data_IF_237566061283
#
_entry.id   IF_237566061283
#
_cell.length_a   1.000
_cell.length_b   1.000
_cell.length_c   1.000
_cell.angle_alpha   90.00
_cell.angle_beta   90.00
_cell.angle_gamma   90.00
#
_symmetry.space_group_name_H-M   'P 1'
#
loop_
_entity.id
_entity.type
_entity.pdbx_description
1 polymer ?
#
# COMPACT_ATOMS: atom_id res chain seq x y z
N UNK A 1 13.45 5.52 -15.44
CA UNK A 1 12.01 5.29 -16.35
C UNK A 1 11.33 6.96 -16.40
N UNK A 2 11.54 7.59 -17.32
CA UNK A 2 11.82 9.17 -17.41
C UNK A 2 9.84 8.97 -18.00
N UNK A 3 9.29 8.04 -18.17
CA UNK A 3 8.11 8.36 -19.07
C UNK A 3 6.56 7.73 -18.51
N UNK A 4 6.90 7.04 -17.34
CA UNK A 4 6.03 6.06 -16.66
C UNK A 4 4.66 7.11 -15.80
N UNK A 5 3.52 6.99 -16.43
CA UNK A 5 2.77 7.93 -16.14
C UNK A 5 1.59 7.18 -14.96
N UNK A 6 1.32 7.90 -14.02
CA UNK A 6 0.17 6.96 -12.60
C UNK A 6 -0.86 7.60 -12.49
N UNK A 7 -1.90 6.93 -12.03
CA UNK A 7 -3.12 7.88 -11.54
C UNK A 7 -3.43 7.17 -10.64
N UNK A 8 -3.64 8.42 -9.30
CA UNK A 8 -3.90 7.77 -8.11
C UNK A 8 -5.27 8.24 -7.85
N UNK A 9 -6.29 7.76 -6.71
CA UNK A 9 -7.23 7.68 -5.89
C UNK A 9 -7.05 7.41 -4.51
N UNK A 10 -7.22 7.98 -4.19
CA UNK A 10 -7.34 7.89 -2.09
C UNK A 10 -8.42 8.56 -1.71
N UNK A 11 -9.29 8.01 -0.33
CA UNK A 11 -10.37 8.78 -0.05
C UNK A 11 -9.55 9.62 1.21
N UNK A 12 -8.88 9.66 1.87
CA UNK A 12 -7.82 10.26 2.80
C UNK A 12 -7.10 11.73 2.61
N UNK A 13 -8.39 12.68 2.75
CA UNK A 13 -7.95 14.14 2.47
C UNK A 13 -5.98 14.26 2.98
N UNK A 14 -6.20 13.34 4.36
CA UNK A 14 -4.40 13.39 5.06
C UNK A 14 -3.57 12.80 4.32
N UNK A 15 -3.79 11.83 3.35
CA UNK A 15 -2.95 11.08 2.67
C UNK A 15 -2.37 11.68 1.21
N UNK A 16 -3.76 12.32 0.55
CA UNK A 16 -3.75 13.24 -0.27
C UNK A 16 -2.87 14.21 -0.21
N UNK A 17 -2.51 14.98 1.36
CA UNK A 17 -1.99 15.97 1.63
C UNK A 17 -0.49 15.83 2.34
N UNK A 18 -0.60 14.44 3.04
CA UNK A 18 1.08 13.81 2.80
C UNK A 18 1.97 13.28 1.59
N UNK A 19 0.79 13.45 0.49
CA UNK A 19 1.64 12.86 -1.30
C UNK A 19 2.24 14.18 -1.31
N UNK A 20 1.51 15.26 -1.37
CA UNK A 20 2.26 16.63 -1.42
C UNK A 20 3.69 16.82 -0.55
N UNK A 21 3.12 17.02 0.77
CA UNK A 21 4.20 17.33 1.40
C UNK A 21 5.42 16.48 0.67
N UNK A 22 5.30 15.06 0.87
CA UNK A 22 6.58 14.31 0.48
C UNK A 22 7.10 14.87 -0.97
N UNK A 23 6.06 14.39 -1.97
CA UNK A 23 6.37 15.19 -2.88
C UNK A 23 7.35 16.24 -3.44
N UNK A 24 6.96 17.41 -2.73
CA UNK A 24 7.64 18.93 -2.62
C UNK A 24 8.95 18.86 -1.49
N UNK A 25 9.45 17.66 -0.51
CA UNK A 25 10.17 17.49 0.08
C UNK A 25 11.27 16.51 -0.81
N UNK A 26 10.88 15.67 -1.45
CA UNK A 26 11.26 14.98 -2.96
C UNK A 26 12.04 15.95 -3.68
N UNK A 27 11.81 17.01 -3.85
CA UNK A 27 12.04 17.85 -4.97
C UNK A 27 12.93 18.71 -4.32
N UNK A 28 12.55 19.45 -3.29
CA UNK A 28 13.89 19.73 -2.46
C UNK A 28 14.68 19.17 -2.17
N UNK A 29 14.82 18.15 -1.42
CA UNK A 29 16.16 16.94 -1.34
C UNK A 29 16.86 16.82 -2.66
N UNK A 30 16.40 17.13 -4.30
CA UNK A 30 16.93 16.36 -5.32
C UNK A 30 18.69 16.65 -5.20
N UNK A 31 19.30 15.44 -5.13
CA UNK A 31 20.95 16.23 -5.47
C UNK A 31 21.24 16.27 -6.77
N UNK A 32 22.52 17.00 -6.62
CA UNK A 32 22.91 17.69 -7.93
C UNK A 32 24.40 16.50 -8.11
N UNK A 33 23.90 16.23 -9.27
CA UNK A 33 24.59 15.39 -10.77
C UNK A 33 26.33 15.57 -10.16
N UNK A 34 27.21 14.53 -9.94
CA UNK A 34 28.56 14.85 -10.06
C UNK A 34 29.18 15.13 -8.54
N UNK A 35 28.45 15.58 -8.03
CA UNK A 35 28.55 16.16 -6.49
C UNK A 35 28.72 14.64 -5.49
N UNK A 36 29.68 13.94 -5.55
CA UNK A 36 30.24 12.75 -4.93
C UNK A 36 30.50 13.37 -3.38
N UNK A 37 29.51 12.31 -2.44
CA UNK A 37 28.83 12.57 -1.11
C UNK A 37 30.27 12.36 -0.24
N UNK A 38 31.52 13.01 -0.25
CA UNK A 38 32.40 12.95 0.42
C UNK A 38 32.65 14.56 1.00
N UNK A 39 31.94 14.38 2.53
CA UNK A 39 32.41 15.09 3.64
C UNK A 39 31.55 15.41 4.59
N UNK A 40 31.92 14.46 5.48
CA UNK A 40 31.03 14.49 6.93
C UNK A 40 31.58 15.45 7.21
N UNK A 41 31.34 16.17 7.73
CA UNK A 41 31.96 17.36 8.90
C UNK A 41 32.85 16.62 10.34
N UNK A 42 33.63 16.59 10.19
CA UNK A 42 34.44 16.31 11.31
C UNK A 42 34.30 17.84 12.37
N UNK A 43 33.76 17.41 12.46
CA UNK A 43 33.21 17.87 14.04
C UNK A 43 33.18 17.08 15.61
N UNK A 44 34.48 16.88 16.10
CA UNK A 44 34.56 16.20 17.12
C UNK A 44 34.15 17.52 18.24
N UNK A 45 32.85 17.44 18.98
CA UNK A 45 32.94 17.52 20.14
C UNK A 45 31.89 16.70 21.08
N UNK A 46 33.43 15.73 22.14
CA UNK A 46 33.06 15.87 23.62
C UNK A 46 31.74 14.69 23.47
N UNK A 47 32.04 13.76 24.00
CA UNK A 47 31.17 12.43 24.97
C UNK A 47 30.96 13.48 26.40
N UNK A 48 29.61 13.78 26.14
CA UNK A 48 28.82 14.20 27.90
C UNK A 48 27.32 13.49 27.91
N UNK A 49 27.54 12.27 28.74
CA UNK A 49 26.33 11.53 29.17
C UNK A 49 25.27 12.57 30.04
N UNK A 50 24.23 13.01 29.47
CA UNK A 50 22.91 13.07 30.16
C UNK A 50 21.63 12.48 29.45
N UNK A 51 20.88 11.94 30.14
CA UNK A 51 19.47 11.30 29.78
C UNK A 51 18.68 12.69 30.08
N UNK A 52 17.90 12.64 29.00
CA UNK A 52 16.45 13.65 29.19
C UNK A 52 15.36 13.21 28.07
N UNK A 53 14.67 12.84 28.72
CA UNK A 53 13.36 12.51 28.21
C UNK A 53 12.27 13.49 28.39
N UNK A 54 11.81 14.09 26.95
CA UNK A 54 10.79 15.56 26.92
C UNK A 54 9.76 14.60 25.74
N UNK A 55 8.96 14.64 26.62
CA UNK A 55 7.63 14.64 26.21
C UNK A 55 6.60 16.18 25.76
N UNK A 56 6.10 16.43 24.78
CA UNK A 56 5.32 17.45 25.05
C UNK A 56 4.03 17.50 25.72
N UNK A 57 3.59 18.27 26.86
CA UNK A 57 2.64 18.11 28.05
C UNK A 57 0.97 18.25 27.12
N UNK A 58 0.19 17.68 28.16
CA UNK A 58 -0.49 17.57 28.26
C UNK A 58 -1.57 18.76 28.99
N UNK A 59 -2.14 19.35 28.29
CA UNK A 59 -3.14 20.47 29.64
C UNK A 59 -4.65 20.52 28.81
N UNK A 60 -4.92 20.70 30.13
CA UNK A 60 -6.44 20.25 29.98
C UNK A 60 -7.81 21.53 29.42
N UNK A 61 -8.66 21.00 29.24
CA UNK A 61 -10.20 21.83 30.03
C UNK A 61 -10.80 22.68 29.85
N UNK A 62 -11.56 22.93 28.93
CA UNK A 62 -12.74 23.83 29.07
C UNK A 62 -14.02 23.14 28.40
N UNK A 63 -15.21 23.14 28.72
CA UNK A 63 -16.40 22.94 28.49
C UNK A 63 -17.59 23.89 27.85
N UNK A 64 -18.32 24.13 26.82
CA UNK A 64 -19.81 24.85 26.77
C UNK A 64 -20.37 23.69 25.69
N UNK A 65 -21.53 22.61 25.94
CA UNK A 65 -22.56 23.55 26.45
C UNK A 65 -23.34 23.20 24.89
N UNK A 66 -24.35 22.24 24.53
CA UNK A 66 -25.77 22.50 24.03
C UNK A 66 -26.15 23.16 23.07
N UNK A 67 -26.23 22.57 21.76
CA UNK A 67 -27.66 22.81 21.19
C UNK A 67 -27.86 21.66 20.22
N UNK A 68 -29.16 21.42 20.57
CA UNK A 68 -29.99 20.77 19.29
C UNK A 68 -31.53 21.48 18.94
N UNK A 69 -32.00 21.47 18.05
CA UNK A 69 -33.21 20.74 17.92
C UNK A 69 -33.36 20.22 16.63
N UNK A 70 -34.69 19.62 16.54
CA UNK A 70 -35.59 18.84 16.99
C UNK A 70 -36.33 17.54 16.19
N UNK A 71 -36.56 17.15 16.70
CA UNK A 71 -38.00 16.01 15.74
C UNK A 71 -38.73 16.09 15.14
N UNK A 72 -38.61 15.60 14.04
CA UNK A 72 -40.05 15.18 13.34
C UNK A 72 -39.76 13.46 12.71
N UNK A 73 -41.15 12.85 13.36
CA UNK A 73 -41.25 11.52 13.35
C UNK A 73 -42.82 11.20 12.22
N UNK A 74 -43.30 9.73 12.29
CA UNK A 74 -43.28 9.77 10.38
C UNK A 74 -44.35 9.70 10.09
N UNK A 75 -44.69 8.70 8.82
CA UNK A 75 -45.85 8.52 8.37
C UNK A 75 -45.16 7.62 6.68
N UNK A 76 -45.25 6.40 6.33
CA UNK A 76 -46.48 5.63 6.66
C UNK A 76 -45.93 4.32 5.57
N UNK A 77 -46.37 3.06 6.49
CA UNK A 77 -45.56 1.51 5.24
C UNK A 77 -46.48 1.74 4.07
N UNK A 78 -46.03 0.77 3.29
CA UNK A 78 -46.10 -0.33 2.02
C UNK A 78 -45.31 -1.35 2.35
N UNK A 79 -45.92 -2.47 1.99
CA UNK A 79 -45.04 -3.74 1.62
C UNK A 79 -45.29 -4.27 0.34
N UNK A 80 -44.13 -4.94 0.10
CA UNK A 80 -44.40 -5.68 -1.76
C UNK A 80 -43.34 -6.64 -1.06
N UNK A 81 -43.81 -7.85 -1.19
CA UNK A 81 -42.41 -8.87 -0.99
C UNK A 81 -42.23 -9.67 -2.63
N UNK A 82 -41.17 -9.86 -2.66
CA UNK A 82 -40.66 -11.23 -3.37
C UNK A 82 -39.56 -11.96 -2.78
N UNK A 83 -39.63 -13.52 -2.87
CA UNK A 83 -38.70 -14.39 -2.53
C UNK A 83 -38.21 -14.67 -4.52
N UNK A 84 -36.85 -14.87 -4.39
CA UNK A 84 -37.03 -16.18 -4.52
C UNK A 84 -35.27 -17.19 -4.13
N UNK A 85 -35.30 -17.98 -3.72
CA UNK A 85 -34.69 -19.45 -3.92
C UNK A 85 -33.41 -19.80 -3.66
N UNK A 86 -32.67 -20.05 -2.62
CA UNK A 86 -31.63 -21.31 -2.50
C UNK A 86 -30.73 -21.72 -3.75
N UNK A 87 -29.59 -21.68 -3.34
CA UNK A 87 -28.47 -23.12 -3.61
C UNK A 87 -27.37 -22.94 -3.97
N UNK A 88 -26.45 -22.43 -3.06
CA UNK A 88 -25.02 -22.82 -2.97
C UNK A 88 -24.42 -22.70 -1.91
N UNK A 89 -23.71 -23.79 -1.82
CA UNK A 89 -22.94 -24.75 -0.25
C UNK A 89 -22.16 -23.41 0.11
N UNK A 90 -21.81 -22.65 1.26
CA UNK A 90 -21.19 -22.09 2.32
C UNK A 90 -19.86 -22.47 2.52
N UNK A 91 -18.84 -22.67 1.51
CA UNK A 91 -18.01 -23.51 2.26
C UNK A 91 -17.10 -22.29 3.21
N UNK A 92 -17.10 -22.85 4.71
CA UNK A 92 -17.31 -22.28 5.89
C UNK A 92 -15.39 -22.15 5.54
N UNK A 93 -15.14 -21.21 5.60
CA UNK A 93 -13.57 -20.39 5.63
C UNK A 93 -13.54 -20.22 7.42
N UNK A 94 -12.82 -21.51 8.06
CA UNK A 94 -12.32 -21.55 9.26
C UNK A 94 -10.86 -20.94 9.33
N UNK A 95 -10.45 -19.93 9.88
CA UNK A 95 -9.53 -19.65 10.67
C UNK A 95 -8.49 -19.96 11.35
N UNK A 96 -7.59 -20.97 10.77
CA UNK A 96 -6.95 -21.86 11.82
C UNK A 96 -6.41 -21.26 13.18
N UNK A 97 -6.81 -20.19 13.40
CA UNK A 97 -5.52 -19.89 14.42
C UNK A 97 -6.54 -19.32 15.69
N UNK A 98 -7.91 -19.50 15.67
CA UNK A 98 -8.82 -19.44 16.45
C UNK A 98 -9.11 -21.22 17.23
N UNK A 99 -8.05 -21.39 17.44
CA UNK A 99 -8.18 -23.02 18.31
C UNK A 99 -7.67 -22.39 19.83
N UNK A 100 -8.27 -22.44 20.62
CA UNK A 100 -8.01 -21.85 22.52
C UNK A 100 -7.43 -23.53 22.70
N UNK A 101 -6.20 -23.93 22.53
CA UNK A 101 -5.45 -25.20 23.55
C UNK A 101 -5.91 -24.69 24.83
N UNK A 102 -5.80 -25.24 25.60
CA UNK A 102 -5.70 -24.96 27.20
C UNK A 102 -4.18 -25.02 27.19
N UNK A 103 -3.72 -24.39 28.81
CA UNK A 103 -2.62 -24.44 29.10
C UNK A 103 -2.32 -25.55 29.83
N UNK A 104 -1.34 -26.20 29.41
CA UNK A 104 -0.40 -27.16 30.05
C UNK A 104 0.80 -27.14 30.46
N UNK A 105 1.33 -26.63 31.61
CA UNK A 105 2.73 -26.35 31.87
C UNK A 105 3.78 -27.64 31.83
N UNK A 106 4.90 -27.47 31.11
CA UNK A 106 6.54 -28.21 31.41
C UNK A 106 7.42 -27.47 31.28
N UNK A 107 8.59 -27.39 32.05
CA UNK A 107 9.85 -26.90 31.89
C UNK A 107 11.35 -27.78 31.16
N UNK A 108 12.36 -27.18 31.24
CA UNK A 108 13.06 -27.10 29.35
C UNK A 108 14.02 -28.40 29.59
N UNK A 109 14.45 -29.07 28.32
CA UNK A 109 15.64 -29.16 28.14
C UNK A 109 16.38 -28.96 27.07
N UNK A 110 17.81 -29.06 27.11
CA UNK A 110 18.61 -28.28 26.22
C UNK A 110 19.22 -29.06 24.96
N UNK A 111 19.75 -28.36 24.04
CA UNK A 111 20.41 -28.11 23.06
C UNK A 111 21.15 -29.42 22.38
N UNK A 112 21.38 -29.94 21.08
CA UNK A 112 22.10 -30.16 20.51
C UNK A 112 22.21 -30.01 19.08
N UNK A 113 22.53 -29.16 18.03
CA UNK A 113 22.69 -29.37 16.38
C UNK A 113 23.65 -30.63 16.02
N UNK A 114 22.81 -31.26 14.54
CA UNK A 114 24.12 -31.78 13.92
C UNK A 114 24.71 -31.26 12.53
N UNK A 115 25.66 -31.82 12.02
CA UNK A 115 26.69 -31.33 11.50
C UNK A 115 26.72 -31.26 9.66
N UNK A 116 27.51 -30.26 9.59
CA UNK A 116 28.19 -30.56 7.87
C UNK A 116 28.70 -31.71 8.03
N UNK A 117 28.88 -31.90 6.62
CA UNK A 117 29.87 -33.05 5.73
C UNK A 117 30.62 -32.45 4.26
N UNK A 118 31.14 -32.26 4.14
CA UNK A 118 32.80 -32.24 3.21
C UNK A 118 32.75 -33.46 2.44
N UNK A 119 32.92 -34.09 1.39
CA UNK A 119 34.01 -34.61 0.83
C UNK A 119 34.47 -34.65 -0.38
N UNK A 120 35.79 -34.95 -1.20
CA UNK A 120 36.94 -34.72 -1.29
C UNK A 120 37.01 -35.25 -2.53
N UNK A 121 37.67 -34.22 -3.38
CA UNK A 121 38.46 -34.20 -4.98
C UNK A 121 38.74 -35.86 -5.26
N UNK A 122 39.08 -35.86 -6.62
CA UNK A 122 39.58 -36.94 -7.64
C UNK A 122 40.22 -35.87 -8.50
N UNK A 123 41.92 -36.36 -8.54
CA UNK A 123 42.54 -35.77 -9.55
C UNK A 123 42.94 -36.92 -10.52
N UNK A 124 42.69 -36.68 -11.73
CA UNK A 124 43.39 -36.96 -12.64
C UNK A 124 44.74 -36.22 -13.69
N UNK A 125 46.02 -36.18 -13.22
CA UNK A 125 46.90 -35.61 -14.20
C UNK A 125 47.35 -36.25 -15.35
N UNK A 126 47.62 -35.66 -16.71
CA UNK A 126 48.69 -35.74 -17.38
C UNK A 126 48.70 -35.34 -18.72
N UNK A 127 49.79 -34.37 -18.53
CA UNK A 127 50.14 -34.05 -19.95
C UNK A 127 49.65 -32.93 -20.80
N UNK A 128 50.48 -32.10 -21.45
CA UNK A 128 51.66 -31.29 -21.46
C UNK A 128 52.13 -30.38 -22.64
N UNK A 129 53.37 -29.62 -22.28
CA UNK A 129 53.41 -28.90 -23.62
C UNK A 129 52.49 -27.76 -23.94
N UNK A 130 53.00 -26.17 -24.20
CA UNK A 130 54.50 -25.88 -23.89
C UNK A 130 53.95 -23.90 -24.12
N UNK A 131 55.21 -23.35 -23.76
CA UNK A 131 55.82 -21.77 -24.19
C UNK A 131 54.73 -20.62 -23.90
N UNK A 132 55.25 -20.01 -23.13
CA UNK A 132 56.41 -18.86 -23.08
C UNK A 132 55.63 -17.42 -22.92
N UNK A 133 55.65 -17.29 -21.98
CA UNK A 133 55.84 -15.56 -21.07
C UNK A 133 55.56 -14.52 -21.98
N UNK A 134 54.97 -13.48 -22.19
CA UNK A 134 55.39 -12.36 -22.06
C UNK A 134 54.16 -11.28 -21.41
N UNK A 135 55.18 -11.27 -20.01
CA UNK A 135 54.92 -9.77 -19.53
C UNK A 135 54.78 -8.31 -20.15
N UNK A 136 53.55 -8.37 -20.55
CA UNK A 136 53.03 -6.74 -21.16
C UNK A 136 52.60 -6.14 -19.93
N UNK A 137 53.50 -5.09 -19.69
CA UNK A 137 53.11 -3.82 -18.22
C UNK A 137 51.93 -2.76 -18.86
N UNK A 138 50.89 -3.25 -19.21
CA UNK A 138 49.56 -2.07 -19.51
C UNK A 138 49.78 -1.55 -18.01
N UNK A 139 50.06 -0.46 -17.74
CA UNK A 139 49.43 0.99 -16.99
C UNK A 139 48.20 1.27 -17.93
N UNK A 140 47.42 0.91 -17.48
CA UNK A 140 45.84 1.36 -17.89
C UNK A 140 46.06 2.62 -17.62
N UNK A 141 46.43 4.15 -18.30
CA UNK A 141 45.90 4.84 -17.84
C UNK A 141 44.71 5.01 -17.74
N UNK A 142 44.29 5.69 -16.43
CA UNK A 142 43.17 6.19 -15.51
C UNK A 142 42.70 6.91 -16.05
N UNK A 143 41.32 6.59 -16.97
CA UNK A 143 40.65 7.53 -17.95
C UNK A 143 39.98 8.38 -16.50
N UNK A 144 40.66 9.75 -15.98
CA UNK A 144 39.94 10.58 -15.72
C UNK A 144 38.71 10.71 -16.73
N UNK A 145 37.23 10.11 -16.82
CA UNK A 145 36.16 10.87 -17.30
C UNK A 145 35.91 12.04 -15.98
N UNK A 146 36.14 13.09 -16.62
CA UNK A 146 35.25 14.51 -16.46
C UNK A 146 34.45 14.32 -15.47
N UNK A 147 33.96 13.87 -14.77
CA UNK A 147 32.35 13.75 -14.62
C UNK A 147 31.95 15.77 -14.17
N UNK A 148 32.15 16.10 -15.11
CA UNK A 148 31.69 17.30 -15.36
C UNK A 148 30.38 17.88 -14.14
N UNK A 149 30.91 18.80 -13.12
CA UNK A 149 29.61 18.90 -11.99
C UNK A 149 28.85 19.90 -12.81
N UNK A 150 27.57 19.31 -12.05
CA UNK A 150 25.77 19.79 -12.61
C UNK A 150 26.31 21.42 -12.39
N UNK A 151 26.32 22.46 -13.06
CA UNK A 151 25.78 23.94 -12.74
C UNK A 151 25.09 24.15 -12.36
N UNK A 152 24.55 25.02 -11.50
CA UNK A 152 23.32 25.42 -10.51
C UNK A 152 22.24 25.36 -11.31
N UNK A 153 22.43 26.60 -12.47
CA UNK A 153 21.13 26.58 -13.10
C UNK A 153 20.39 26.01 -13.85
N UNK A 154 21.38 24.17 -14.50
CA UNK A 154 21.09 23.30 -14.89
C UNK A 154 20.27 22.06 -13.83
N UNK A 155 20.65 22.10 -12.96
CA UNK A 155 20.20 21.72 -11.60
C UNK A 155 18.62 22.39 -11.25
N UNK A 156 18.51 23.36 -11.19
CA UNK A 156 17.25 24.19 -10.74
C UNK A 156 16.55 23.79 -11.89
N UNK A 157 16.69 23.78 -13.22
CA UNK A 157 15.85 23.48 -14.08
C UNK A 157 15.62 22.04 -13.99
N UNK A 158 16.59 21.05 -13.89
CA UNK A 158 15.78 19.73 -13.39
C UNK A 158 14.89 19.44 -11.97
N UNK A 159 14.87 20.43 -10.97
CA UNK A 159 14.48 20.60 -10.02
C UNK A 159 12.89 20.91 -10.15
N UNK A 160 12.42 21.97 -11.04
CA UNK A 160 11.67 22.54 -11.60
C UNK A 160 10.82 21.33 -12.28
N UNK A 161 11.80 20.65 -13.21
CA UNK A 161 11.23 19.39 -14.04
C UNK A 161 10.22 18.29 -13.23
N UNK A 162 11.29 18.13 -12.10
CA UNK A 162 11.01 17.06 -11.63
C UNK A 162 9.00 17.37 -10.61
N UNK A 163 9.32 18.64 -10.33
CA UNK A 163 8.26 19.28 -9.68
C UNK A 163 6.69 19.33 -10.57
N UNK A 164 7.45 19.53 -11.68
CA UNK A 164 6.08 19.26 -12.53
C UNK A 164 5.52 17.70 -12.72
N UNK A 165 6.02 16.85 -12.52
CA UNK A 165 5.75 15.73 -13.09
C UNK A 165 4.76 15.05 -11.60
N UNK A 166 4.52 15.58 -10.44
CA UNK A 166 3.11 15.82 -10.06
C UNK A 166 2.18 16.55 -10.68
N UNK A 167 1.38 16.30 -11.71
CA UNK A 167 0.52 17.36 -12.51
C UNK A 167 -0.69 17.75 -12.02
N UNK A 168 -1.26 16.96 -11.55
CA UNK A 168 -3.01 17.56 -10.91
C UNK A 168 -3.02 16.70 -9.72
N UNK A 169 -3.26 17.52 -8.51
CA UNK A 169 -4.37 17.33 -7.70
C UNK A 169 -5.16 17.70 -7.03
N UNK A 170 -6.68 16.82 -7.45
CA UNK A 170 -8.14 17.43 -7.41
C UNK A 170 -8.77 16.67 -6.55
N UNK A 171 -9.94 17.24 -6.30
CA UNK A 171 -11.45 16.64 -5.27
C UNK A 171 -12.17 15.63 -6.67
N UNK A 172 -12.32 14.56 -7.06
CA UNK A 172 -13.10 14.05 -8.23
C UNK A 172 -14.06 12.67 -7.48
N UNK A 173 -15.20 12.87 -7.80
CA UNK A 173 -16.25 11.75 -7.37
C UNK A 173 -16.36 10.49 -8.71
N UNK A 174 -15.35 9.78 -8.33
CA UNK A 174 -15.35 8.53 -9.24
C UNK A 174 -16.26 7.56 -9.48
N UNK A 175 -17.80 8.09 -9.09
CA UNK A 175 -18.82 7.39 -9.01
C UNK A 175 -19.84 8.18 -10.02
N UNK A 176 -19.55 9.06 -9.57
CA UNK A 176 -20.48 10.00 -11.33
C UNK A 176 -20.25 9.76 -12.27
N UNK A 177 -18.95 10.01 -13.07
CA UNK A 177 -18.20 10.58 -14.25
C UNK A 177 -17.37 9.67 -13.89
N UNK A 178 -17.10 9.63 -15.96
CA UNK A 178 -15.51 9.04 -15.92
C UNK A 178 -14.40 10.40 -15.50
N UNK A 179 -13.17 10.21 -15.73
CA UNK A 179 -12.40 10.99 -15.41
C UNK A 179 -12.33 11.85 -16.73
N UNK A 180 -11.93 13.30 -16.19
CA UNK A 180 -12.18 14.01 -17.76
C UNK A 180 -10.55 13.49 -18.22
N UNK A 181 -10.57 13.71 -19.96
CA UNK A 181 -9.54 13.22 -20.71
C UNK A 181 -8.24 14.77 -20.16
N UNK A 182 -8.36 15.76 -19.66
CA UNK A 182 -7.49 16.67 -19.62
C UNK A 182 -6.69 16.17 -18.11
N UNK A 183 -7.87 15.86 -17.69
CA UNK A 183 -6.66 15.41 -16.10
C UNK A 183 -5.85 13.73 -16.52
N UNK A 184 -6.61 12.66 -16.61
CA UNK A 184 -6.25 11.36 -17.93
C UNK A 184 -7.03 11.45 -18.31
N UNK A 185 -6.30 11.06 -20.09
CA UNK A 185 -7.18 10.64 -21.12
C UNK A 185 -7.12 8.85 -20.95
N UNK A 186 -7.90 8.65 -21.67
CA UNK A 186 -8.42 6.88 -21.48
C UNK A 186 -7.12 6.00 -21.82
N UNK A 187 -7.25 4.88 -21.58
CA UNK A 187 -5.68 3.96 -22.18
C UNK A 187 -4.33 4.87 -22.09
N UNK A 188 -4.50 5.87 -20.99
CA UNK A 188 -2.80 6.41 -20.67
C UNK A 188 -2.05 6.49 -19.58
N UNK A 189 -2.67 5.66 -18.68
CA UNK A 189 -2.07 5.01 -17.47
C UNK A 189 -0.82 3.92 -16.93
N UNK A 190 0.20 3.99 -16.69
CA UNK A 190 0.79 2.91 -16.41
C UNK A 190 0.21 2.32 -15.76
N UNK A 191 0.16 2.55 -14.70
CA UNK A 191 -0.29 2.48 -12.89
C UNK A 191 -1.23 3.16 -13.08
N UNK A 192 -1.66 2.31 -11.97
CA UNK A 192 -3.37 2.82 -11.08
C UNK A 192 -3.65 2.55 -10.12
N UNK A 193 -3.61 3.66 -8.89
CA UNK A 193 -3.31 3.02 -7.48
C UNK A 193 -4.91 3.76 -6.81
N UNK A 194 -5.87 2.55 -7.12
CA UNK A 194 -6.89 2.87 -5.86
C UNK A 194 -6.85 2.03 -4.90
N UNK A 195 -6.53 3.18 -3.63
CA UNK A 195 -5.89 3.22 -2.20
C UNK A 195 -7.42 3.31 -1.33
N UNK A 196 -7.97 2.40 -0.49
CA UNK A 196 -8.84 2.81 0.30
C UNK A 196 -10.18 3.33 0.43
N UNK A 197 -10.34 3.35 -1.29
CA UNK A 197 -11.63 3.73 -1.95
C UNK A 197 -12.79 3.04 -2.22
N UNK A 198 -12.84 1.64 -2.56
CA UNK A 198 -13.58 1.04 -2.38
C UNK A 198 -14.55 0.90 -1.23
N UNK A 199 -13.81 0.96 0.16
CA UNK A 199 -14.62 0.64 1.13
C UNK A 199 -15.33 2.08 1.96
N UNK A 200 -15.19 3.06 1.34
CA UNK A 200 -16.08 4.36 1.29
C UNK A 200 -16.78 4.66 0.26
N UNK A 201 -17.34 3.57 -0.76
CA UNK A 201 -18.28 3.24 -1.53
C UNK A 201 -19.46 2.69 -1.20
N UNK A 202 -20.97 2.90 -1.60
CA UNK A 202 -21.68 1.98 -1.68
C UNK A 202 -21.49 0.85 -2.43
N UNK A 203 -21.41 -0.69 -2.19
CA UNK A 203 -21.33 -1.86 -3.19
C UNK A 203 -21.95 -1.66 -4.45
N UNK A 204 -22.91 -0.70 -4.59
CA UNK A 204 -23.64 -0.79 -6.10
C UNK A 204 -22.24 0.27 -7.04
N UNK A 205 -21.23 0.78 -6.60
CA UNK A 205 -20.79 1.70 -7.30
C UNK A 205 -19.41 0.73 -7.91
N UNK A 206 -18.88 -0.40 -7.22
CA UNK A 206 -18.19 -0.84 -7.11
C UNK A 206 -17.20 -1.45 -8.17
N UNK A 207 -18.07 -1.77 -9.13
CA UNK A 207 -18.42 -2.14 -10.67
C UNK A 207 -17.99 -1.26 -11.65
N UNK A 208 -18.95 -0.35 -11.46
CA UNK A 208 -19.08 1.03 -11.98
C UNK A 208 -17.51 1.93 -12.26
N UNK A 209 -16.92 1.72 -10.91
CA UNK A 209 -15.55 2.42 -10.74
C UNK A 209 -14.75 1.41 -10.96
N UNK A 210 -14.75 0.06 -10.74
CA UNK A 210 -13.94 -0.74 -11.62
C UNK A 210 -13.65 -0.47 -13.25
N UNK A 211 -14.55 -0.64 -13.50
CA UNK A 211 -14.96 -0.53 -15.27
C UNK A 211 -14.16 0.73 -15.36
N UNK A 212 -14.25 2.37 -14.67
CA UNK A 212 -13.41 3.53 -14.78
C UNK A 212 -11.89 3.85 -15.11
N UNK A 213 -11.85 2.64 -13.88
CA UNK A 213 -9.91 2.25 -13.49
C UNK A 213 -9.78 1.63 -14.54
N UNK A 214 -10.01 0.25 -15.03
CA UNK A 214 -9.59 -0.20 -16.44
C UNK A 214 -9.80 0.39 -17.59
N UNK A 215 -10.65 1.61 -18.11
CA UNK A 215 -10.29 2.25 -19.30
C UNK A 215 -9.53 3.44 -18.65
N UNK A 216 -9.03 3.54 -18.01
CA UNK A 216 -7.70 4.41 -17.78
C UNK A 216 -6.14 3.97 -18.16
N UNK A 217 -6.09 2.53 -17.61
CA UNK A 217 -5.02 1.77 -17.69
C UNK A 217 -4.46 1.24 -19.62
N UNK A 218 -3.12 1.70 -19.71
CA UNK A 218 -2.54 1.16 -21.47
C UNK A 218 -2.89 -0.30 -21.10
N UNK A 219 -3.18 -0.50 -22.10
CA UNK A 219 -2.77 -2.12 -22.68
C UNK A 219 -1.49 -2.56 -21.72
N UNK A 220 -1.66 -3.71 -20.42
CA UNK A 220 -0.52 -3.97 -19.99
C UNK A 220 -0.85 -3.31 -19.00
N UNK A 221 -0.98 -2.01 -18.79
CA UNK A 221 -0.98 -1.34 -17.37
C UNK A 221 -1.64 -2.45 -16.34
N UNK A 222 -1.21 -1.66 -15.19
CA UNK A 222 -1.79 -2.44 -13.74
C UNK A 222 -2.12 -1.16 -12.40
N UNK A 223 -3.41 -2.03 -12.45
CA UNK A 223 -4.26 -1.61 -11.21
C UNK A 223 -3.20 -2.17 -10.04
N UNK A 224 -2.95 -1.09 -9.11
CA UNK A 224 -2.41 -1.38 -7.50
C UNK A 224 -4.04 -1.09 -6.76
N UNK A 225 -4.45 -2.04 -5.71
CA UNK A 225 -6.12 -2.26 -4.73
C UNK A 225 -4.79 -2.39 -3.61
N UNK A 226 -6.00 -1.66 -2.76
CA UNK A 226 -5.58 -1.98 -1.61
C UNK A 226 -6.41 -1.32 -0.80
N UNK A 227 -7.49 -1.97 0.42
CA UNK A 227 -8.70 -2.11 1.14
C UNK A 227 -8.50 -2.66 2.48
N UNK A 228 -9.45 -2.80 2.80
CA UNK A 228 -9.85 -3.81 4.48
C UNK A 228 -10.36 -4.99 3.95
N UNK A 229 -9.58 -5.91 4.66
CA UNK A 229 -9.73 -7.49 4.34
C UNK A 229 -10.97 -7.53 5.22
N UNK A 230 -11.83 -8.89 4.66
CA UNK A 230 -12.97 -9.51 5.93
C UNK A 230 -11.77 -10.28 7.16
N UNK A 231 -12.76 -10.29 8.11
CA UNK A 231 -12.62 -10.59 9.43
C UNK A 231 -11.75 -9.33 10.28
N UNK A 232 -11.70 -8.32 9.60
CA UNK A 232 -10.74 -7.67 10.52
C UNK A 232 -11.10 -7.03 11.62
N UNK A 233 -10.21 -6.69 12.80
CA UNK A 233 -10.53 -6.65 14.09
C UNK A 233 -12.15 -5.22 14.57
N UNK A 234 -12.07 -4.06 13.51
CA UNK A 234 -12.64 -3.27 13.32
C UNK A 234 -13.85 -3.55 12.47
N UNK A 235 -14.31 -4.51 11.85
CA UNK A 235 -15.40 -5.37 11.48
C UNK A 235 -16.39 -6.25 12.29
N UNK A 236 -15.17 -6.93 13.29
CA UNK A 236 -15.97 -7.74 13.93
C UNK A 236 -16.70 -6.96 15.16
N UNK A 237 -15.93 -5.86 15.70
CA UNK A 237 -16.46 -4.40 16.24
C UNK A 237 -17.68 -4.03 15.99
N UNK A 238 -17.80 -3.53 14.58
CA UNK A 238 -18.77 -3.28 14.07
C UNK A 238 -20.24 -4.14 13.80
N UNK A 239 -20.03 -5.84 13.91
CA UNK A 239 -20.63 -6.43 13.50
C UNK A 239 -21.40 -6.60 15.01
N UNK A 240 -20.42 -6.71 16.30
CA UNK A 240 -20.89 -6.93 17.81
C UNK A 240 -22.02 -5.96 18.14
N UNK A 241 -22.13 -4.61 17.52
CA UNK A 241 -22.69 -3.90 17.62
C UNK A 241 -23.77 -3.58 17.22
N UNK A 242 -24.27 -4.25 15.82
CA UNK A 242 -25.17 -4.39 15.10
C UNK A 242 -26.26 -2.81 14.75
N UNK A 243 -25.91 -1.69 15.05
CA UNK A 243 -26.59 -0.58 14.86
C UNK A 243 -26.02 0.04 13.83
N UNK A 244 -24.58 -0.28 12.89
CA UNK A 244 -23.67 0.72 11.83
C UNK A 244 -24.24 -0.52 10.66
N UNK A 245 -24.82 -1.46 10.40
CA UNK A 245 -24.96 -2.50 9.11
C UNK A 245 -25.33 -1.44 8.15
N UNK A 246 -24.98 -1.32 6.65
CA UNK A 246 -25.90 -0.59 5.87
C UNK A 246 -26.08 -2.06 4.74
N UNK A 247 -25.01 -2.83 4.30
CA UNK A 247 -25.25 -3.85 3.70
C UNK A 247 -24.81 -5.02 3.97
N UNK A 248 -24.45 -6.52 3.72
CA UNK A 248 -23.17 -6.96 3.75
C UNK A 248 -21.90 -6.99 4.10
N UNK A 249 -21.39 -6.55 4.64
CA UNK A 249 -19.52 -6.46 5.61
C UNK A 249 -19.80 -5.19 5.16
N UNK A 250 -20.64 -3.96 5.09
CA UNK A 250 -20.64 -2.91 4.69
C UNK A 250 -21.18 -2.29 5.83
N UNK A 251 -20.18 -1.21 6.74
CA UNK A 251 -20.80 -0.95 7.70
C UNK A 251 -20.62 1.02 7.83
N UNK A 252 -21.41 1.96 8.77
CA UNK A 252 -21.43 3.31 8.57
C UNK A 252 -20.31 3.39 9.56
N UNK A 253 -19.31 4.46 9.94
CA UNK A 253 -18.56 4.97 10.89
C UNK A 253 -19.67 5.81 11.53
N UNK A 254 -18.73 6.24 12.45
CA UNK A 254 -19.30 7.72 13.40
C UNK A 254 -19.54 8.83 12.66
N UNK A 255 -18.78 8.85 11.79
CA UNK A 255 -18.62 10.25 10.81
C UNK A 255 -19.38 10.34 9.57
N UNK A 256 -20.09 9.41 9.62
CA UNK A 256 -20.87 9.03 8.45
C UNK A 256 -20.41 8.55 7.25
N UNK A 257 -19.31 8.29 6.99
CA UNK A 257 -18.48 7.47 6.08
C UNK A 257 -18.23 5.75 5.91
N UNK A 258 -18.69 5.25 4.69
CA UNK A 258 -19.10 3.70 4.98
C UNK A 258 -17.17 3.01 5.10
N UNK A 259 -17.37 1.59 5.66
CA UNK A 259 -16.63 0.38 5.43
C UNK A 259 -17.03 -0.69 5.13
N UNK A 260 -16.91 -0.66 3.72
CA UNK A 260 -16.36 -2.22 3.03
C UNK A 260 -15.55 -2.68 3.46
N UNK A 261 -15.49 -4.29 3.64
CA UNK A 261 -14.59 -4.82 3.68
C UNK A 261 -14.75 -6.73 2.67
N UNK A 262 -13.48 -6.43 1.92
CA UNK A 262 -13.90 -7.44 0.90
C UNK A 262 -12.90 -9.28 0.91
N UNK A 263 -13.32 -9.54 0.71
CA UNK A 263 -13.00 -11.35 0.16
C UNK A 263 -12.04 -10.90 -1.04
N UNK A 264 -11.11 -12.01 -1.68
CA UNK A 264 -10.39 -12.00 -2.25
C UNK A 264 -11.39 -12.35 -3.55
N UNK A 265 -12.44 -12.78 -3.47
CA UNK A 265 -13.37 -13.80 -4.43
C UNK A 265 -14.18 -12.61 -4.72
N UNK A 266 -14.61 -11.49 -4.33
CA UNK A 266 -15.32 -10.45 -4.15
C UNK A 266 -14.61 -9.40 -5.43
N UNK A 267 -13.10 -9.48 -5.13
CA UNK A 267 -12.11 -8.42 -5.95
C UNK A 267 -12.04 -9.36 -7.30
N UNK A 268 -12.05 -10.66 -7.14
CA UNK A 268 -12.22 -11.25 -8.87
C UNK A 268 -13.87 -10.97 -9.88
N UNK A 269 -14.73 -11.07 -8.48
CA UNK A 269 -15.76 -10.77 -9.51
C UNK A 269 -16.28 -9.13 -9.87
N UNK A 270 -15.22 -8.35 -9.22
CA UNK A 270 -15.25 -7.11 -9.82
C UNK A 270 -14.29 -6.44 -10.65
N UNK A 271 -12.90 -6.86 -10.35
CA UNK A 271 -11.92 -6.45 -11.67
C UNK A 271 -11.84 -7.69 -12.58
N UNK A 272 -11.87 -8.48 -12.16
CA UNK A 272 -11.77 -9.97 -13.58
C UNK A 272 -12.80 -9.99 -14.55
N UNK A 273 -14.17 -10.28 -14.06
CA UNK A 273 -15.03 -10.74 -14.41
C UNK A 273 -15.95 -9.77 -14.95
N UNK A 274 -16.25 -8.20 -14.01
CA UNK A 274 -16.83 -7.62 -14.52
C UNK A 274 -16.18 -6.29 -14.83
N UNK A 275 -14.98 -5.83 -14.93
CA UNK A 275 -13.56 -5.05 -15.62
C UNK A 275 -12.99 -5.41 -16.62
N UNK A 276 -12.82 -6.44 -17.11
CA UNK A 276 -11.91 -7.51 -17.66
C UNK A 276 -10.52 -7.42 -17.43
N UNK A 277 -10.07 -7.34 -16.04
CA UNK A 277 -8.81 -7.38 -16.02
C UNK A 277 -8.40 -8.57 -15.65
N UNK A 278 -7.26 -8.86 -15.56
CA UNK A 278 -6.25 -10.28 -15.50
C UNK A 278 -5.69 -10.06 -13.67
N UNK A 279 -6.31 -11.07 -12.97
CA UNK A 279 -5.73 -11.34 -11.51
C UNK A 279 -4.03 -11.37 -11.81
N UNK A 280 -3.06 -10.67 -11.22
CA UNK A 280 -1.56 -10.71 -11.37
C UNK A 280 -1.14 -10.90 -9.64
N UNK A 281 -1.88 -10.74 -8.82
CA UNK A 281 -1.85 -10.76 -7.41
C UNK A 281 -2.83 -10.45 -6.44
N UNK A 282 -3.27 -11.02 -5.63
CA UNK A 282 -4.62 -11.27 -4.81
C UNK A 282 -4.57 -11.73 -3.35
N UNK A 283 -4.29 -10.70 -2.18
CA UNK A 283 -3.71 -11.68 -1.14
C UNK A 283 -4.35 -11.09 0.26
N UNK A 284 -4.36 -11.45 1.07
CA UNK A 284 -4.75 -10.53 2.36
C UNK A 284 -3.13 -10.72 3.00
N UNK A 285 -2.92 -9.14 3.55
CA UNK A 285 -1.71 -8.61 4.46
C UNK A 285 -2.51 -8.41 5.73
N UNK A 286 -1.65 -9.56 6.75
CA UNK A 286 -2.59 -9.65 8.42
C UNK A 286 -1.13 -8.84 9.29
N UNK A 287 -1.81 -7.95 10.02
CA UNK A 287 -0.72 -7.31 10.85
C UNK A 287 -0.93 -7.40 12.16
N UNK A 288 -0.79 -7.96 13.17
CA UNK A 288 -0.58 -8.37 14.45
C UNK A 288 -0.37 -6.67 15.68
N UNK A 289 -0.88 -6.67 16.13
CA UNK A 289 -0.49 -5.15 16.56
C UNK A 289 -0.43 -5.51 18.55
N UNK A 290 0.27 -5.46 19.27
CA UNK A 290 0.29 -5.05 21.13
C UNK A 290 0.20 -3.49 21.36
N UNK A 291 -1.23 -3.72 21.79
CA UNK A 291 -0.93 -2.27 22.69
C UNK A 291 -0.40 -2.46 23.78
N UNK A 292 0.91 -1.91 24.01
CA UNK A 292 2.04 -1.94 24.90
C UNK A 292 1.39 -1.52 26.61
N UNK A 293 0.23 -0.53 26.50
CA UNK A 293 0.30 -0.29 28.02
C UNK A 293 -1.17 -1.49 28.37
N UNK A 294 -1.89 -1.80 27.58
CA UNK A 294 -3.07 -3.04 27.86
C UNK A 294 -2.28 -4.31 27.64
N UNK A 295 -1.60 -4.59 26.92
CA UNK A 295 -1.00 -6.21 26.49
C UNK A 295 -2.35 -6.50 25.51
N UNK A 296 -3.06 -5.51 25.09
CA UNK A 296 -4.25 -6.33 24.00
C UNK A 296 -3.69 -6.10 22.70
N UNK A 297 -3.80 -7.83 22.54
CA UNK A 297 -3.04 -8.18 21.04
C UNK A 297 -4.35 -7.58 19.82
N UNK A 298 -4.27 -6.73 18.54
CA UNK A 298 -5.13 -6.53 17.72
C UNK A 298 -4.72 -6.92 16.78
N UNK A 299 -5.54 -7.73 15.85
CA UNK A 299 -5.71 -8.22 14.31
C UNK A 299 -6.01 -7.19 13.82
N UNK A 300 -5.21 -6.66 12.85
CA UNK A 300 -5.77 -5.89 11.06
C UNK A 300 -5.47 -6.64 10.15
N UNK A 301 -6.40 -6.69 9.13
CA UNK A 301 -6.35 -7.43 8.14
C UNK A 301 -7.05 -6.41 7.16
N UNK A 302 -5.95 -6.70 6.13
CA UNK A 302 -6.07 -5.97 4.84
C UNK A 302 -6.25 -6.41 3.41
N UNK A 303 -6.42 -6.27 2.17
CA UNK A 303 -6.24 -7.05 1.33
C UNK A 303 -5.68 -5.95 0.73
N UNK A 304 -4.62 -6.53 -0.43
CA UNK A 304 -3.69 -6.09 -1.31
C UNK A 304 -3.94 -6.69 -2.77
N UNK A 305 -4.09 -5.72 -3.88
CA UNK A 305 -4.15 -6.86 -5.03
C UNK A 305 -3.78 -5.51 -5.85
N UNK A 306 -2.98 -6.45 -6.84
CA UNK A 306 -2.24 -6.47 -8.27
C UNK A 306 -3.29 -6.73 -9.74
N UNK A 307 -3.80 -6.11 -10.58
CA UNK A 307 -5.05 -6.68 -11.67
C UNK A 307 -4.25 -6.12 -13.09
N UNK A 308 -4.51 -6.48 -14.01
CA UNK A 308 -3.74 -5.96 -15.31
C UNK A 308 -4.56 -5.64 -16.49
N UNK A 309 -4.60 -4.87 -16.83
CA UNK A 309 -5.23 -4.33 -18.30
C UNK A 309 -4.64 -5.24 -19.41
N UNK A 310 -5.33 -6.92 -20.26
CA UNK A 310 -4.95 -7.45 -21.01
C UNK A 310 -4.14 -6.47 -21.67
N UNK A 311 -3.24 -7.09 -22.84
CA UNK A 311 -2.32 -7.00 -23.56
C UNK A 311 -3.50 -7.00 -24.88
N UNK A 312 -3.66 -5.63 -25.52
CA UNK A 312 -4.13 -5.73 -26.46
C UNK A 312 -3.30 -6.94 -27.94
N UNK A 313 -3.86 -7.87 -28.15
CA UNK A 313 -3.81 -8.65 -29.62
C UNK A 313 -2.95 -7.67 -30.86
#
# INVERSE_FOLDING_TARGET
FPHLHAVGFDCSKRAVQLLKERWAARVEALPRRGCHRGQEASGETVCGSSVCSVYPPSSASSSASSSAPASLRPSSRSQASATPTSCASRDEFRNPLLEESPVESVEPREASAPPVSEVEETEACCSGEDCSEKEENDVERDGDSDEEEEDVDSWEKRKEQEAKRLREVTTFDITESDVPASLAAPASADYLLLLFVLSALHPRHHITVARRCARLLKPGGILFFRDYGRYDLAQLRFAKRGKSKVADNTYVRHDGTLACYFLTDELREIFCREAGLEEVENRYCLREFTNRKTGVKMRRIWIQAKFRRPLQP
#
